data_IF_856514726247
#
_entry.id   IF_856514726247
#
_cell.length_a   1.000
_cell.length_b   1.000
_cell.length_c   1.000
_cell.angle_alpha   90.00
_cell.angle_beta   90.00
_cell.angle_gamma   90.00
#
_symmetry.space_group_name_H-M   'P 1'
#
loop_
_entity.id
_entity.type
_entity.pdbx_description
1 polymer ?
#
# COMPACT_ATOMS: atom_id res chain seq x y z
N UNK A 1 24.66 1.61 3.36
CA UNK A 1 24.87 2.55 3.66
C UNK A 1 24.65 3.93 3.16
N UNK A 2 23.89 5.02 4.21
CA UNK A 2 23.46 6.81 3.11
C UNK A 2 24.50 7.05 2.66
N UNK A 3 25.97 7.03 2.55
CA UNK A 3 26.99 7.26 1.69
C UNK A 3 26.96 6.39 0.40
N UNK A 4 26.79 5.47 0.45
CA UNK A 4 26.25 4.17 -0.83
C UNK A 4 25.25 5.06 -1.94
N UNK A 5 24.32 4.94 -1.18
CA UNK A 5 23.08 5.64 -1.95
C UNK A 5 23.25 6.81 -2.44
N UNK A 6 23.74 7.67 -2.01
CA UNK A 6 24.39 8.76 -2.03
C UNK A 6 25.41 9.13 -3.24
N UNK A 7 26.04 8.35 -3.52
CA UNK A 7 26.89 7.79 -4.56
C UNK A 7 26.61 7.29 -5.85
N UNK A 8 25.56 6.76 -5.50
CA UNK A 8 24.83 5.70 -6.25
C UNK A 8 23.86 6.90 -7.58
N UNK A 9 23.10 8.02 -6.17
CA UNK A 9 21.83 9.09 -6.75
C UNK A 9 23.08 9.66 -7.53
N UNK A 10 24.37 10.71 -6.92
CA UNK A 10 24.71 11.34 -7.85
C UNK A 10 24.94 10.70 -9.21
N UNK A 11 25.71 9.83 -9.24
CA UNK A 11 25.99 8.64 -10.75
C UNK A 11 24.70 8.64 -11.36
N UNK A 12 23.40 8.53 -10.91
CA UNK A 12 21.97 8.39 -11.78
C UNK A 12 21.54 10.35 -12.02
N UNK A 13 21.89 10.95 -11.49
CA UNK A 13 21.45 12.01 -11.95
C UNK A 13 22.46 12.45 -12.96
N UNK A 14 23.78 12.06 -12.92
CA UNK A 14 24.39 12.60 -14.37
C UNK A 14 24.17 11.91 -15.46
N UNK A 15 24.20 11.09 -15.31
CA UNK A 15 23.82 9.94 -16.57
C UNK A 15 22.56 10.35 -17.06
N UNK A 16 21.37 11.38 -15.92
CA UNK A 16 19.89 11.93 -16.56
C UNK A 16 20.08 12.08 -17.85
N UNK A 17 20.72 13.45 -18.14
CA UNK A 17 21.27 14.18 -19.63
C UNK A 17 21.50 13.30 -20.50
N UNK A 18 22.21 12.44 -20.73
CA UNK A 18 23.05 11.35 -21.83
C UNK A 18 21.88 10.72 -21.59
N UNK A 19 21.15 10.27 -21.40
CA UNK A 19 20.20 9.20 -21.42
C UNK A 19 20.05 8.85 -23.04
N UNK A 20 19.47 7.97 -23.31
CA UNK A 20 19.49 7.36 -25.02
C UNK A 20 18.07 7.55 -25.15
N UNK A 21 17.44 7.41 -24.46
CA UNK A 21 15.79 6.87 -24.83
C UNK A 21 14.70 7.69 -24.02
N UNK A 22 13.49 7.34 -23.96
CA UNK A 22 12.74 7.97 -23.08
C UNK A 22 12.51 6.99 -21.91
N UNK A 23 12.65 5.49 -22.22
CA UNK A 23 12.50 4.49 -21.69
C UNK A 23 13.73 4.35 -20.48
N UNK A 24 14.54 4.80 -21.25
CA UNK A 24 16.16 4.93 -20.09
C UNK A 24 15.84 6.46 -18.99
N UNK A 25 15.71 7.28 -19.61
CA UNK A 25 15.06 8.17 -18.78
C UNK A 25 14.15 7.47 -17.31
N UNK A 26 12.92 7.29 -17.60
CA UNK A 26 11.80 6.42 -17.19
C UNK A 26 12.56 5.23 -15.88
N UNK A 27 13.72 5.02 -16.37
CA UNK A 27 14.48 3.62 -15.61
C UNK A 27 15.14 4.60 -14.66
N UNK A 28 16.26 5.47 -14.78
CA UNK A 28 16.79 6.08 -14.24
C UNK A 28 15.88 7.09 -12.98
N UNK A 29 14.82 7.50 -13.49
CA UNK A 29 13.66 8.57 -12.49
C UNK A 29 13.45 7.67 -11.79
N UNK A 30 13.44 6.21 -12.06
CA UNK A 30 12.59 5.45 -11.03
C UNK A 30 13.60 4.98 -9.71
N UNK A 31 14.95 4.60 -10.29
CA UNK A 31 15.87 4.23 -9.48
C UNK A 31 16.00 5.21 -8.52
N UNK A 32 16.19 6.61 -8.66
CA UNK A 32 16.70 7.54 -7.84
C UNK A 32 15.27 8.17 -7.19
N UNK A 33 14.23 7.46 -7.66
CA UNK A 33 12.46 7.62 -6.85
C UNK A 33 13.03 6.77 -5.61
N UNK A 34 13.29 5.09 -5.87
CA UNK A 34 13.76 4.00 -5.27
C UNK A 34 14.94 4.47 -4.30
N UNK A 35 15.69 4.98 -4.46
CA UNK A 35 16.86 5.47 -3.70
C UNK A 35 16.51 6.83 -2.67
N UNK A 36 15.79 7.23 -2.98
CA UNK A 36 15.10 8.51 -1.80
C UNK A 36 14.23 8.18 -1.06
N UNK A 37 14.21 8.88 -0.02
CA UNK A 37 13.21 8.98 1.40
C UNK A 37 12.42 10.26 0.85
N UNK A 38 11.13 10.02 1.71
CA UNK A 38 10.26 11.54 1.83
C UNK A 38 9.85 12.02 1.32
N UNK A 39 10.02 13.72 0.88
CA UNK A 39 10.15 14.68 -0.03
C UNK A 39 11.01 14.71 -0.93
N UNK A 40 11.93 14.17 -0.65
CA UNK A 40 13.03 14.06 -2.17
C UNK A 40 12.32 13.04 -3.18
N UNK A 41 12.10 11.49 -2.64
CA UNK A 41 11.23 10.50 -3.08
C UNK A 41 9.84 11.01 -4.08
N UNK A 42 9.19 11.95 -3.16
CA UNK A 42 8.16 12.74 -4.18
C UNK A 42 8.30 13.75 -5.51
N UNK A 43 9.53 14.16 -5.29
CA UNK A 43 9.96 15.43 -5.70
C UNK A 43 10.21 14.52 -7.18
N UNK A 44 10.94 13.51 -6.80
CA UNK A 44 11.52 12.23 -7.80
C UNK A 44 10.10 11.39 -8.89
N UNK A 45 9.28 10.93 -7.82
CA UNK A 45 8.08 10.14 -8.57
C UNK A 45 6.94 11.33 -9.18
N UNK A 46 6.94 12.89 -8.74
CA UNK A 46 6.39 13.57 -9.50
C UNK A 46 6.85 13.73 -10.75
N UNK A 47 8.38 14.10 -11.07
CA UNK A 47 9.33 14.02 -12.31
C UNK A 47 9.18 12.84 -13.61
N UNK A 48 8.89 11.72 -12.69
CA UNK A 48 8.91 10.29 -13.41
C UNK A 48 7.37 10.38 -13.80
N UNK A 49 6.28 10.61 -13.32
CA UNK A 49 5.09 11.03 -13.43
C UNK A 49 4.78 11.52 -14.83
N UNK A 50 5.28 12.62 -14.77
CA UNK A 50 5.22 13.79 -15.86
C UNK A 50 5.71 13.06 -16.97
N UNK A 51 7.12 12.21 -16.77
CA UNK A 51 7.29 11.73 -17.79
C UNK A 51 6.34 10.74 -18.52
N UNK A 52 6.35 9.62 -17.76
CA UNK A 52 5.48 8.26 -17.80
C UNK A 52 3.56 8.53 -18.67
N UNK A 53 3.87 10.03 -18.29
CA UNK A 53 2.23 10.92 -18.98
C UNK A 53 2.39 10.94 -20.45
N UNK A 54 3.68 11.57 -20.39
CA UNK A 54 4.13 11.95 -21.79
C UNK A 54 4.54 11.14 -23.19
N UNK A 55 5.20 10.09 -22.43
CA UNK A 55 5.35 8.80 -22.95
C UNK A 55 4.08 7.66 -22.99
N UNK A 56 3.32 7.66 -22.29
CA UNK A 56 2.00 7.07 -22.27
C UNK A 56 2.28 5.30 -20.93
N UNK A 57 3.12 5.64 -20.87
CA UNK A 57 3.99 4.23 -20.16
C UNK A 57 3.53 3.94 -18.34
N UNK A 58 2.29 3.23 -18.61
CA UNK A 58 0.96 2.71 -17.67
C UNK A 58 2.05 2.01 -16.36
N UNK A 59 2.83 1.21 -16.68
CA UNK A 59 3.74 0.91 -15.46
C UNK A 59 4.39 2.23 -14.14
N UNK A 60 4.92 3.05 -15.47
CA UNK A 60 5.68 3.78 -14.66
C UNK A 60 4.56 4.85 -13.58
N UNK A 61 3.93 5.15 -14.59
CA UNK A 61 2.63 6.28 -14.30
C UNK A 61 2.01 5.26 -12.33
N UNK A 62 1.79 4.15 -12.68
CA UNK A 62 1.35 3.64 -11.70
C UNK A 62 2.40 3.98 -10.25
N UNK A 63 3.61 3.21 -10.56
CA UNK A 63 4.80 3.51 -9.88
C UNK A 63 5.32 5.00 -9.03
N UNK A 64 5.22 5.85 -10.11
CA UNK A 64 5.25 6.94 -9.50
C UNK A 64 4.06 7.83 -8.46
N UNK A 65 2.53 7.13 -8.70
CA UNK A 65 1.26 7.74 -8.01
C UNK A 65 1.60 6.88 -7.04
N UNK A 66 1.99 5.66 -6.95
CA UNK A 66 2.02 4.80 -5.72
C UNK A 66 3.04 5.46 -4.78
N UNK A 67 4.07 5.89 -5.01
CA UNK A 67 4.88 7.06 -4.00
C UNK A 67 4.19 8.12 -3.22
N UNK A 68 3.96 9.03 -4.60
CA UNK A 68 3.28 10.24 -4.33
C UNK A 68 2.05 9.88 -2.97
N UNK A 69 1.37 8.61 -3.50
CA UNK A 69 -0.03 9.20 -2.83
C UNK A 69 0.54 8.44 -1.34
N UNK A 70 1.41 7.92 -1.49
CA UNK A 70 1.75 7.63 0.12
C UNK A 70 1.99 8.41 0.85
N UNK A 71 3.37 9.57 0.36
CA UNK A 71 3.61 10.32 1.04
C UNK A 71 2.39 11.26 1.34
N UNK A 72 1.77 12.00 0.53
CA UNK A 72 0.71 12.75 1.20
C UNK A 72 -0.54 12.03 2.08
N UNK A 73 -0.41 10.57 2.02
CA UNK A 73 -1.61 9.96 2.67
C UNK A 73 -1.25 9.92 4.25
N UNK A 74 -0.02 9.13 3.98
CA UNK A 74 1.16 9.43 5.35
C UNK A 74 0.79 10.59 6.02
N UNK A 75 1.08 11.36 5.54
CA UNK A 75 1.94 12.69 6.09
C UNK A 75 0.62 13.65 6.60
N UNK A 76 -0.81 13.12 6.22
CA UNK A 76 -1.87 13.41 6.19
C UNK A 76 -2.72 14.97 5.19
N UNK A 77 -2.01 15.29 4.79
CA UNK A 77 -2.10 15.99 3.08
C UNK A 77 -3.40 15.55 2.49
N UNK A 78 -4.37 15.58 3.00
CA UNK A 78 -5.81 15.50 2.77
C UNK A 78 -5.80 15.91 1.31
N UNK A 79 -5.73 17.14 0.82
CA UNK A 79 -5.78 18.21 -0.39
C UNK A 79 -5.19 17.50 -1.47
N UNK A 80 -3.49 17.43 -1.42
CA UNK A 80 -2.58 17.40 -1.99
C UNK A 80 -2.84 15.50 -2.48
N UNK A 81 -3.86 14.69 -1.40
CA UNK A 81 -4.16 12.49 -1.81
C UNK A 81 -5.24 13.17 -2.69
N UNK A 82 -5.84 13.55 -2.98
CA UNK A 82 -7.37 14.01 -3.39
C UNK A 82 -6.73 14.23 -4.69
N UNK A 83 -6.58 15.43 -5.26
CA UNK A 83 -5.86 15.50 -6.53
C UNK A 83 -5.00 14.45 -7.04
N UNK A 84 -4.02 13.75 -6.86
CA UNK A 84 -3.44 12.41 -6.89
C UNK A 84 -4.57 11.62 -7.07
N UNK A 85 -5.27 11.44 -6.42
CA UNK A 85 -6.25 10.14 -6.43
C UNK A 85 -7.16 9.85 -7.73
N UNK A 86 -7.50 11.36 -7.63
CA UNK A 86 -8.04 11.97 -9.32
C UNK A 86 -7.46 11.94 -10.39
N UNK A 87 -5.91 12.03 -10.33
CA UNK A 87 -5.12 11.79 -11.10
C UNK A 87 -5.09 9.80 -11.42
N UNK A 88 -5.10 9.21 -10.68
CA UNK A 88 -4.72 7.67 -10.30
C UNK A 88 -6.29 7.12 -11.42
N UNK A 89 -7.54 7.73 -10.86
CA UNK A 89 -8.34 7.28 -11.43
C UNK A 89 -8.64 7.56 -13.07
N UNK A 90 -8.51 8.96 -13.28
CA UNK A 90 -8.04 9.18 -15.00
C UNK A 90 -7.11 8.68 -15.42
N UNK A 91 -6.07 8.16 -15.22
CA UNK A 91 -4.54 7.99 -15.97
C UNK A 91 -4.53 6.12 -15.96
N UNK A 92 -5.10 5.82 -14.60
CA UNK A 92 -4.60 4.25 -14.62
C UNK A 92 -5.63 3.66 -15.12
N UNK A 93 -5.60 2.32 -15.25
CA UNK A 93 -6.83 1.39 -16.04
C UNK A 93 -6.89 -0.13 -15.21
N UNK A 94 -7.96 -0.34 -15.40
CA UNK A 94 -8.18 -1.78 -14.96
C UNK A 94 -7.78 -2.32 -13.30
N UNK A 95 -7.20 -3.50 -13.38
CA UNK A 95 -6.66 -4.09 -11.96
C UNK A 95 -5.83 -2.88 -10.93
N UNK A 96 -4.57 -2.34 -11.88
CA UNK A 96 -3.97 -1.32 -11.27
C UNK A 96 -4.94 0.01 -10.96
N UNK A 97 -5.69 0.51 -10.96
CA UNK A 97 -6.65 1.51 -10.50
C UNK A 97 -7.05 1.46 -9.74
N UNK A 98 -8.33 0.25 -9.77
CA UNK A 98 -9.10 -0.46 -8.97
C UNK A 98 -8.01 -0.83 -7.34
N UNK A 99 -6.98 -1.22 -7.50
CA UNK A 99 -6.01 -1.92 -6.38
C UNK A 99 -5.52 -0.52 -5.72
N UNK A 100 -5.09 0.58 -6.43
CA UNK A 100 -4.07 1.69 -5.67
C UNK A 100 -5.23 2.94 -5.40
N UNK A 101 -6.30 3.02 -5.88
CA UNK A 101 -7.25 4.01 -5.62
C UNK A 101 -8.21 3.23 -4.23
N UNK A 102 -8.25 1.98 -4.43
CA UNK A 102 -8.93 1.21 -3.09
C UNK A 102 -8.23 1.57 -2.15
N UNK A 103 -7.00 0.80 -2.26
CA UNK A 103 -5.83 0.77 -0.85
C UNK A 103 -5.61 2.02 -0.27
N UNK A 104 -5.67 3.25 -1.51
CA UNK A 104 -5.63 4.58 -0.83
C UNK A 104 -6.29 5.33 0.35
N UNK A 105 -7.45 5.22 -0.46
CA UNK A 105 -9.14 5.61 0.50
C UNK A 105 -9.28 4.66 1.62
N UNK A 106 -8.69 3.66 1.47
CA UNK A 106 -8.90 2.55 2.85
C UNK A 106 -8.27 2.85 3.74
N UNK A 107 -6.60 3.57 3.81
CA UNK A 107 -5.70 4.17 4.42
C UNK A 107 -6.23 5.01 5.32
N UNK A 108 -6.87 6.52 4.39
CA UNK A 108 -7.29 7.27 4.49
C UNK A 108 -8.41 6.94 5.47
N UNK A 109 -9.43 6.40 5.49
CA UNK A 109 -10.56 5.34 6.34
C UNK A 109 -10.02 5.28 7.52
N UNK A 110 -8.73 4.70 7.81
CA UNK A 110 -7.65 4.00 8.33
C UNK A 110 -7.55 4.90 9.32
N UNK A 111 -7.20 6.24 9.24
CA UNK A 111 -6.89 7.10 9.67
C UNK A 111 -7.92 8.24 10.60
N UNK A 112 -8.57 8.72 9.49
CA UNK A 112 -10.34 8.94 10.43
C UNK A 112 -10.85 8.04 11.37
N UNK A 113 -10.65 6.70 11.29
CA UNK A 113 -11.09 5.99 12.51
C UNK A 113 -10.19 5.96 13.62
N UNK A 114 -8.90 6.18 13.66
CA UNK A 114 -7.74 6.33 14.53
C UNK A 114 -8.39 7.61 15.01
N UNK A 115 -8.32 8.73 14.47
CA UNK A 115 -8.44 10.34 14.82
C UNK A 115 -10.26 10.37 15.62
N UNK A 116 -11.04 9.75 15.53
CA UNK A 116 -12.17 9.20 16.13
C UNK A 116 -12.09 8.63 17.55
N UNK A 117 -12.31 9.32 18.53
CA UNK A 117 -12.59 8.62 19.67
C UNK A 117 -14.01 8.05 20.64
N UNK A 118 -13.61 7.47 21.57
CA UNK A 118 -15.16 7.02 22.35
C UNK A 118 -16.06 6.33 21.67
N UNK A 119 -17.33 6.75 21.87
CA UNK A 119 -18.81 6.36 21.29
C UNK A 119 -18.64 6.57 19.45
N UNK A 120 -17.89 7.56 19.25
CA UNK A 120 -18.31 7.63 17.86
C UNK A 120 -17.20 6.69 17.25
N UNK A 121 -16.00 6.39 17.22
CA UNK A 121 -15.28 5.55 16.81
C UNK A 121 -16.06 3.96 16.95
N UNK A 122 -16.51 3.56 17.76
CA UNK A 122 -17.33 2.60 18.27
C UNK A 122 -18.43 2.09 17.10
N UNK A 123 -19.15 3.61 17.04
CA UNK A 123 -20.49 3.57 15.91
C UNK A 123 -19.60 3.80 14.39
N UNK A 124 -18.46 4.17 13.92
CA UNK A 124 -17.99 4.26 12.70
C UNK A 124 -17.82 2.36 12.52
N UNK A 125 -17.06 1.90 13.67
CA UNK A 125 -16.52 0.23 13.70
C UNK A 125 -17.47 -0.70 13.14
N UNK A 126 -19.34 0.04 14.02
CA UNK A 126 -20.10 -0.60 13.94
C UNK A 126 -21.00 -0.77 12.56
N UNK A 127 -20.49 0.51 11.72
CA UNK A 127 -21.00 0.70 10.42
C UNK A 127 -20.33 -0.06 9.49
N UNK A 128 -19.48 -0.60 9.92
CA UNK A 128 -17.96 -0.98 8.61
C UNK A 128 -18.65 -2.41 9.28
N UNK A 129 -19.14 -2.97 10.09
CA UNK A 129 -19.14 -4.34 10.53
C UNK A 129 -20.89 -4.85 9.91
N UNK A 130 -21.74 -3.89 10.04
CA UNK A 130 -22.69 -4.27 9.22
C UNK A 130 -22.92 -4.11 7.90
N UNK A 131 -22.36 -3.30 7.32
CA UNK A 131 -21.89 -3.13 5.68
C UNK A 131 -21.41 -4.95 5.08
N UNK A 132 -20.30 -5.07 5.94
CA UNK A 132 -20.28 -6.89 5.69
C UNK A 132 -21.03 -7.78 5.57
N UNK A 133 -21.63 -7.80 6.84
CA UNK A 133 -22.98 -8.18 6.89
C UNK A 133 -24.02 -8.36 5.94
N UNK A 134 -24.44 -7.39 5.70
CA UNK A 134 -25.77 -6.84 4.77
C UNK A 134 -25.59 -6.48 3.43
N UNK A 135 -24.34 -6.38 2.48
CA UNK A 135 -23.73 -6.09 1.33
C UNK A 135 -23.23 -7.36 0.92
N UNK A 136 -24.23 -8.35 0.32
CA UNK A 136 -23.51 -9.41 0.15
C UNK A 136 -23.18 -9.53 -1.27
N UNK A 137 -22.92 -8.83 -2.35
CA UNK A 137 -22.99 -8.34 -3.73
C UNK A 137 -21.43 -7.63 -3.67
N UNK A 138 -21.19 -7.59 -2.59
CA UNK A 138 -19.79 -6.59 -2.37
C UNK A 138 -18.81 -7.01 -3.44
N UNK A 139 -18.12 -6.41 -4.16
CA UNK A 139 -16.60 -6.80 -4.77
C UNK A 139 -15.72 -7.24 -3.69
N UNK A 140 -15.24 -8.03 -4.21
CA UNK A 140 -13.93 -9.31 -3.58
C UNK A 140 -12.82 -7.70 -2.96
N UNK A 141 -12.65 -6.70 -3.78
CA UNK A 141 -11.40 -5.58 -3.56
C UNK A 141 -12.45 -4.69 -2.15
N UNK A 142 -13.53 -4.77 -2.23
CA UNK A 142 -14.26 -3.76 -1.06
C UNK A 142 -14.35 -4.64 -0.22
N UNK A 143 -14.54 -6.00 0.08
CA UNK A 143 -14.46 -6.80 1.27
C UNK A 143 -13.03 -6.48 1.97
N UNK A 144 -11.71 -6.74 0.99
CA UNK A 144 -10.46 -6.88 1.71
C UNK A 144 -10.27 -5.62 2.26
N UNK A 145 -10.34 -4.06 1.47
CA UNK A 145 -10.67 -2.90 2.00
C UNK A 145 -11.58 -3.03 3.34
N UNK A 146 -12.86 -3.45 3.75
CA UNK A 146 -13.62 -3.36 4.63
C UNK A 146 -13.02 -4.23 6.06
N UNK A 147 -12.72 -5.41 5.42
CA UNK A 147 -12.05 -6.22 6.96
C UNK A 147 -10.36 -5.83 6.78
N UNK A 148 -9.53 -4.91 6.05
CA UNK A 148 -8.54 -4.11 6.66
C UNK A 148 -8.61 -3.33 7.27
N UNK A 149 -9.69 -2.02 7.29
CA UNK A 149 -10.28 -1.17 8.42
C UNK A 149 -11.04 -1.47 9.26
N UNK A 150 -11.49 -2.85 9.39
CA UNK A 150 -11.72 -3.23 10.51
C UNK A 150 -10.91 -3.78 11.70
N UNK A 151 -9.81 -4.65 11.26
CA UNK A 151 -8.81 -5.21 12.03
C UNK A 151 -7.79 -4.14 12.07
N UNK A 152 -7.53 -3.20 11.34
CA UNK A 152 -6.71 -1.90 11.52
C UNK A 152 -7.25 -0.66 12.75
N UNK A 153 -8.51 -0.85 12.82
CA UNK A 153 -8.91 -0.21 13.95
C UNK A 153 -9.13 -0.30 14.69
N UNK A 154 -8.95 -1.99 15.23
CA UNK A 154 -9.51 -2.38 16.74
C UNK A 154 -7.94 -2.76 17.06
N UNK A 155 -6.97 -2.81 16.14
CA UNK A 155 -5.80 -3.83 16.15
C UNK A 155 -4.70 -2.79 17.50
N UNK A 156 -5.17 -1.22 17.58
CA UNK A 156 -4.64 -0.06 18.45
C UNK A 156 -5.61 -0.33 20.05
N UNK A 157 -6.83 -0.81 20.07
CA UNK A 157 -7.74 -1.06 21.14
C UNK A 157 -6.74 -1.53 22.14
N UNK A 158 -6.78 -1.01 23.48
CA UNK A 158 -6.29 -1.05 24.94
C UNK A 158 -7.23 -0.98 25.35
N UNK A 159 -7.85 -2.43 26.47
CA UNK A 159 -9.05 -2.67 27.32
C UNK A 159 -8.41 -4.07 27.62
N UNK A 160 -7.69 -3.87 28.66
CA UNK A 160 -6.89 -5.09 29.92
C UNK A 160 -7.88 -6.19 30.22
N UNK A 161 -9.10 -5.90 30.42
CA UNK A 161 -10.35 -7.02 30.55
C UNK A 161 -10.28 -7.51 29.47
N UNK A 162 -10.21 -7.35 28.32
CA UNK A 162 -10.71 -7.94 27.07
C UNK A 162 -9.84 -8.12 26.11
N UNK A 163 -8.75 -7.68 26.17
CA UNK A 163 -7.47 -7.48 25.42
C UNK A 163 -7.68 -9.38 24.33
N UNK A 164 -7.74 -9.88 25.10
CA UNK A 164 -7.60 -11.24 24.26
C UNK A 164 -8.11 -11.14 22.79
N UNK A 165 -9.58 -11.01 23.56
CA UNK A 165 -10.97 -10.88 22.47
C UNK A 165 -10.66 -10.09 21.61
N UNK A 166 -10.43 -8.46 22.09
CA UNK A 166 -9.67 -7.67 21.00
C UNK A 166 -8.82 -8.48 20.00
N UNK A 167 -8.07 -9.27 20.20
CA UNK A 167 -6.71 -9.57 19.38
C UNK A 167 -7.55 -11.07 18.42
N UNK A 168 -8.53 -11.56 19.16
CA UNK A 168 -9.18 -12.50 18.47
C UNK A 168 -9.92 -12.03 17.62
N UNK A 169 -11.00 -11.04 17.70
CA UNK A 169 -11.25 -10.08 16.55
C UNK A 169 -10.61 -9.68 15.52
N UNK A 170 -9.52 -8.76 15.94
CA UNK A 170 -8.61 -8.65 14.93
C UNK A 170 -7.99 -9.24 14.00
N UNK A 171 -7.37 -10.97 14.34
CA UNK A 171 -6.98 -11.85 13.60
C UNK A 171 -7.99 -13.03 13.09
N UNK A 172 -9.48 -12.48 13.26
CA UNK A 172 -10.70 -13.03 12.56
C UNK A 172 -10.68 -12.63 11.25
N UNK A 173 -10.32 -10.86 11.30
CA UNK A 173 -11.03 -10.11 9.94
C UNK A 173 -9.27 -10.27 9.64
N UNK A 174 -8.10 -10.26 9.90
CA UNK A 174 -6.89 -10.53 9.11
C UNK A 174 -7.05 -11.32 8.19
N UNK A 175 -7.30 -12.89 9.34
CA UNK A 175 -7.17 -13.70 8.29
C UNK A 175 -8.19 -14.02 7.45
N UNK A 176 -9.08 -13.44 7.27
CA UNK A 176 -10.50 -13.26 6.35
C UNK A 176 -9.64 -12.39 4.82
N UNK A 177 -9.11 -11.01 5.31
CA UNK A 177 -8.25 -11.07 4.40
C UNK A 177 -7.45 -11.79 3.46
N UNK A 178 -6.68 -12.11 4.10
CA UNK A 178 -5.56 -13.13 3.55
C UNK A 178 -6.19 -14.50 2.56
N UNK A 179 -7.32 -14.94 3.06
CA UNK A 179 -7.92 -15.57 2.37
C UNK A 179 -8.39 -15.13 1.09
N UNK A 180 -9.33 -14.06 1.11
CA UNK A 180 -9.61 -13.46 -0.31
C UNK A 180 -8.45 -13.10 -1.12
N UNK A 181 -7.69 -12.88 -0.46
CA UNK A 181 -6.78 -11.83 -1.52
C UNK A 181 -5.72 -12.91 -2.08
N UNK A 182 -5.77 -14.58 -1.90
CA UNK A 182 -5.65 -15.19 -2.16
C UNK A 182 -5.63 -15.64 -4.14
N UNK A 183 -7.01 -15.22 -4.12
CA UNK A 183 -7.28 -15.06 -5.58
C UNK A 183 -6.48 -13.49 -6.67
N UNK A 184 -6.36 -13.04 -5.86
CA UNK A 184 -5.65 -11.83 -6.25
C UNK A 184 -3.83 -11.59 -6.38
N UNK A 185 -3.53 -11.27 -7.81
CA UNK A 185 -2.53 -11.26 -8.64
C UNK A 185 -1.61 -10.41 -6.91
N UNK A 186 -0.31 -11.10 -6.33
CA UNK A 186 0.33 -10.06 -5.53
C UNK A 186 0.68 -8.91 -6.03
N UNK A 187 1.14 -7.93 -7.21
CA UNK A 187 0.73 -7.26 -7.77
C UNK A 187 -0.35 -6.00 -6.84
N UNK A 188 -1.68 -6.99 -7.31
CA UNK A 188 -2.43 -5.93 -7.04
C UNK A 188 -3.39 -6.04 -5.28
N UNK A 189 -2.59 -6.82 -3.97
CA UNK A 189 -2.80 -7.11 -3.37
C UNK A 189 -2.19 -7.06 -2.30
N UNK A 190 -0.49 -6.69 -2.37
CA UNK A 190 0.84 -6.72 -1.85
C UNK A 190 0.33 -5.63 -0.48
N UNK A 191 0.09 -4.46 -0.59
CA UNK A 191 0.73 -3.64 0.26
C UNK A 191 -1.10 -3.93 1.61
N UNK A 192 -1.74 -4.48 1.12
CA UNK A 192 -3.01 -5.06 2.30
C UNK A 192 -2.03 -6.23 2.54
N UNK A 193 -2.00 -7.07 2.51
CA UNK A 193 -1.56 -8.66 2.84
C UNK A 193 0.14 -8.28 3.44
N UNK A 194 1.18 -7.21 2.93
CA UNK A 194 2.08 -7.22 3.88
C UNK A 194 1.73 -6.43 4.62
N UNK A 195 0.78 -5.10 5.13
CA UNK A 195 0.25 -5.06 7.21
C UNK A 195 -0.22 -6.01 7.57
N UNK A 196 -1.19 -6.57 6.57
CA UNK A 196 -1.98 -7.65 7.20
C UNK A 196 -1.31 -8.55 7.99
N UNK A 197 0.04 -9.52 7.09
CA UNK A 197 0.68 -10.63 7.86
C UNK A 197 1.73 -10.43 9.21
N UNK A 198 2.22 -8.76 8.53
CA UNK A 198 2.93 -8.15 10.09
C UNK A 198 2.14 -8.40 11.24
N UNK A 199 0.66 -7.46 11.44
CA UNK A 199 -0.32 -7.79 12.45
C UNK A 199 -0.47 -8.98 12.97
N UNK A 200 -0.72 -10.06 12.03
CA UNK A 200 -1.16 -11.52 12.20
C UNK A 200 0.26 -12.01 13.47
N UNK A 201 1.53 -11.35 12.83
CA UNK A 201 2.60 -11.93 13.48
C UNK A 201 2.63 -11.68 15.17
N UNK A 202 2.36 -10.38 15.03
CA UNK A 202 2.33 -10.20 16.60
C UNK A 202 1.14 -10.37 17.32
N UNK A 203 -0.02 -10.26 16.27
CA UNK A 203 -1.26 -10.64 17.38
C UNK A 203 -2.07 -12.54 17.18
N UNK A 204 -1.72 -13.17 16.58
CA UNK A 204 -1.78 -14.52 16.89
C UNK A 204 -2.03 -14.97 18.16
N UNK A 205 -2.99 -15.93 18.59
CA UNK A 205 -2.96 -16.59 19.74
C UNK A 205 -1.62 -17.59 19.96
N UNK A 206 -1.49 -17.99 19.27
CA UNK A 206 0.20 -19.18 19.61
C UNK A 206 1.33 -18.73 18.45
N UNK A 207 2.37 -19.27 19.44
CA UNK A 207 3.63 -18.70 18.75
C UNK A 207 4.17 -19.19 17.17
N UNK A 208 3.22 -20.56 16.94
CA UNK A 208 3.45 -21.34 15.48
C UNK A 208 2.47 -20.68 14.99
N UNK A 209 1.39 -19.56 14.96
CA UNK A 209 0.39 -19.05 14.46
C UNK A 209 1.60 -17.63 13.57
N UNK A 210 2.18 -17.35 14.86
CA UNK A 210 2.72 -15.70 14.91
C UNK A 210 4.08 -16.31 13.88
N UNK A 211 4.70 -17.47 14.69
CA UNK A 211 5.95 -17.73 13.32
C UNK A 211 5.77 -17.84 12.17
N UNK A 212 4.45 -18.26 11.20
CA UNK A 212 3.62 -18.76 9.98
C UNK A 212 3.29 -17.65 9.04
N UNK A 213 2.75 -16.53 9.92
CA UNK A 213 2.68 -15.19 9.31
C UNK A 213 4.05 -14.20 9.16
N UNK A 214 5.00 -15.10 10.07
CA UNK A 214 6.01 -13.98 9.86
C UNK A 214 7.07 -14.68 8.47
N UNK A 215 6.90 -15.69 8.60
CA UNK A 215 7.43 -16.54 7.57
C UNK A 215 6.54 -16.26 6.10
N UNK A 216 5.45 -16.00 6.22
CA UNK A 216 4.74 -15.72 4.87
C UNK A 216 4.62 -14.20 4.70
N UNK A 217 5.10 -13.55 5.50
CA UNK A 217 5.40 -12.13 5.46
C UNK A 217 6.56 -11.87 4.51
N UNK A 218 7.89 -12.23 5.22
CA UNK A 218 9.18 -12.40 4.40
C UNK A 218 8.98 -12.98 3.16
N UNK A 219 8.61 -14.00 3.13
CA UNK A 219 8.71 -14.50 1.53
C UNK A 219 7.85 -13.69 0.41
N UNK A 220 6.90 -13.10 0.86
CA UNK A 220 6.17 -12.39 0.04
C UNK A 220 6.84 -11.13 -0.18
N UNK A 221 7.59 -10.68 0.63
CA UNK A 221 8.40 -9.13 0.24
C UNK A 221 9.40 -9.78 -1.05
N UNK A 222 9.96 -11.09 -0.17
CA UNK A 222 10.96 -11.63 -1.68
C UNK A 222 10.38 -11.50 -2.61
N UNK A 223 9.22 -12.45 -2.90
CA UNK A 223 8.21 -12.84 -4.05
C UNK A 223 7.92 -11.38 -4.93
N UNK A 224 7.41 -10.63 -3.88
CA UNK A 224 7.30 -8.96 -4.95
C UNK A 224 8.46 -8.27 -5.52
N UNK A 225 9.55 -8.23 -4.55
CA UNK A 225 10.40 -7.89 -5.05
C UNK A 225 11.24 -8.03 -6.38
N UNK A 226 11.45 -9.73 -6.43
CA UNK A 226 11.46 -10.50 -7.35
C UNK A 226 10.88 -9.86 -8.58
N UNK A 227 9.58 -9.90 -8.18
CA UNK A 227 8.50 -9.21 -9.54
C UNK A 227 8.84 -8.44 -10.15
N UNK A 228 9.08 -7.45 -9.21
CA UNK A 228 9.74 -5.38 -9.49
C UNK A 228 11.18 -6.04 -10.23
N UNK A 229 11.99 -6.94 -9.96
CA UNK A 229 13.58 -7.03 -10.80
C UNK A 229 13.07 -7.06 -12.28
N UNK A 230 12.30 -8.62 -12.21
CA UNK A 230 12.21 -8.95 -13.65
C UNK A 230 11.09 -8.13 -14.53
N UNK A 231 10.53 -7.21 -13.73
CA UNK A 231 9.61 -6.20 -14.80
C UNK A 231 10.95 -5.01 -14.99
N UNK A 232 11.89 -4.99 -14.78
CA UNK A 232 13.22 -3.82 -14.93
C UNK A 232 13.70 -4.45 -15.87
N UNK A 233 14.14 -5.66 -16.07
CA UNK A 233 15.26 -6.10 -17.03
C UNK A 233 14.33 -5.92 -18.86
N UNK A 234 15.41 -4.98 -19.16
CA UNK A 234 15.25 -4.48 -20.80
C UNK A 234 15.22 -6.30 -21.26
N UNK A 235 14.36 -6.09 -21.99
CA UNK A 235 14.11 -7.77 -22.87
C UNK A 235 15.01 -7.25 -23.77
#
# INVERSE_FOLDING_TARGET
STEGNTAVKDSLSEALPSASSPLQKLEIMTNLMDLSRQEEQVEYAKQLYWLALEEDEDYYKEAALTEILRFYVNTDAKDSAKVYLAEAERELKGKARDFLVTYMKTIMDVRVVYYTKGEDRMKLIEKYKLRLETEKDMPVLDKISNYYLLGMANSNRVDPKNQDAIYKEVCYYMNNLIELSDNIPLRYSYLFRLNTLNILSLMEATPENRVKASLRYLNMQKEYADTKEMKKRPY
#
